data_IF_430195813908
#
_entry.id   IF_430195813908
#
_cell.length_a   1.000
_cell.length_b   1.000
_cell.length_c   1.000
_cell.angle_alpha   90.00
_cell.angle_beta   90.00
_cell.angle_gamma   90.00
#
_symmetry.space_group_name_H-M   'P 1'
#
loop_
_entity.id
_entity.type
_entity.pdbx_description
1 polymer ?
#
# COMPACT_ATOMS: atom_id res chain seq x y z
N UNK A 1 4.00 10.00 21.28
CA UNK A 1 4.06 9.70 19.84
C UNK A 1 2.80 9.84 18.78
N UNK A 2 2.42 10.10 18.03
CA UNK A 2 0.77 9.88 17.00
C UNK A 2 1.53 8.35 16.83
N UNK A 3 0.24 7.76 16.75
CA UNK A 3 0.39 6.30 15.86
C UNK A 3 0.03 6.31 14.68
N UNK A 4 1.20 5.70 13.57
CA UNK A 4 1.65 5.72 12.15
C UNK A 4 0.82 4.81 11.19
N UNK A 5 0.67 5.35 10.41
CA UNK A 5 0.69 3.99 9.37
C UNK A 5 0.92 3.84 7.69
N UNK A 6 1.67 3.10 7.09
CA UNK A 6 2.69 3.10 6.30
C UNK A 6 1.46 2.01 5.33
N UNK A 7 1.12 2.86 4.20
CA UNK A 7 -0.03 2.39 3.60
C UNK A 7 0.38 2.13 2.12
N UNK A 8 0.56 0.64 1.78
CA UNK A 8 1.12 -0.09 0.70
C UNK A 8 0.34 -0.05 -0.64
N UNK A 9 0.63 0.79 -1.48
CA UNK A 9 -0.41 0.38 -2.93
C UNK A 9 0.22 -0.16 -3.95
N UNK A 10 -0.69 -0.80 -4.51
CA UNK A 10 -0.11 -1.94 -5.64
C UNK A 10 1.15 -2.69 -5.62
N UNK A 11 1.54 -3.29 -4.18
CA UNK A 11 2.20 -4.22 -4.26
C UNK A 11 1.96 -5.62 -5.13
N UNK A 12 1.33 -5.80 -5.58
CA UNK A 12 0.35 -7.22 -6.13
C UNK A 12 1.59 -7.77 -7.44
N UNK A 13 1.27 -9.08 -7.73
CA UNK A 13 2.40 -9.66 -8.99
C UNK A 13 1.93 -9.14 -10.42
N UNK A 14 0.46 -8.42 -10.81
CA UNK A 14 0.09 -8.12 -11.63
C UNK A 14 0.69 -6.85 -12.48
N UNK A 15 0.92 -5.96 -11.26
CA UNK A 15 1.85 -4.71 -11.49
C UNK A 15 3.35 -4.63 -11.83
N UNK A 16 4.46 -5.98 -11.12
CA UNK A 16 5.45 -6.04 -10.44
C UNK A 16 6.29 -6.93 -11.08
N UNK A 17 5.55 -8.31 -11.61
CA UNK A 17 6.56 -9.60 -12.09
C UNK A 17 7.16 -9.17 -13.37
N UNK A 18 6.84 -8.20 -13.98
CA UNK A 18 7.87 -7.37 -15.11
C UNK A 18 8.80 -6.82 -14.64
N UNK A 19 9.25 -6.49 -13.58
CA UNK A 19 10.51 -5.67 -12.49
C UNK A 19 11.34 -6.93 -12.35
N UNK A 20 12.64 -6.08 -12.70
CA UNK A 20 13.65 -7.28 -12.12
C UNK A 20 13.76 -7.04 -10.29
N UNK A 21 14.36 -8.37 -9.53
CA UNK A 21 14.67 -8.15 -8.30
C UNK A 21 15.29 -6.90 -8.32
N UNK A 22 16.45 -6.27 -9.17
CA UNK A 22 17.42 -5.87 -8.60
C UNK A 22 16.78 -4.09 -9.29
N UNK A 23 15.12 -3.73 -9.02
CA UNK A 23 15.02 -2.20 -10.03
C UNK A 23 15.04 -1.65 -8.67
N UNK A 24 15.49 -0.49 -8.83
CA UNK A 24 15.34 0.48 -7.91
C UNK A 24 14.62 0.65 -7.07
N UNK A 25 13.04 0.72 -7.75
CA UNK A 25 11.62 0.82 -7.07
C UNK A 25 11.44 -0.08 -6.13
N UNK A 26 11.75 -1.79 -6.23
CA UNK A 26 11.37 -2.55 -5.41
C UNK A 26 12.74 -2.87 -4.46
N UNK A 27 13.57 -2.10 -4.60
CA UNK A 27 14.81 -2.23 -3.55
C UNK A 27 14.66 -1.04 -2.42
N UNK A 28 13.73 0.40 -3.19
CA UNK A 28 13.69 1.57 -2.31
C UNK A 28 12.26 1.14 -1.25
N UNK A 29 11.47 0.40 -1.94
CA UNK A 29 9.73 0.02 -1.19
C UNK A 29 10.16 -0.79 -0.10
N UNK A 30 11.27 -1.71 -0.57
CA UNK A 30 11.67 -2.86 0.82
C UNK A 30 12.28 -2.15 2.20
N UNK A 31 12.90 -1.23 1.21
CA UNK A 31 13.87 -0.31 2.54
C UNK A 31 12.69 0.56 3.30
N UNK A 32 11.81 1.20 3.39
CA UNK A 32 11.16 1.86 3.52
C UNK A 32 10.05 0.88 4.19
N UNK A 33 9.45 -0.02 3.86
CA UNK A 33 8.81 -1.21 4.59
C UNK A 33 9.40 -1.36 5.83
N UNK A 34 10.77 -1.91 5.68
CA UNK A 34 11.33 -2.38 6.71
C UNK A 34 11.69 -1.63 8.03
N UNK A 35 12.07 -0.23 7.37
CA UNK A 35 12.60 0.60 8.68
C UNK A 35 11.16 0.95 8.90
N UNK A 36 10.15 1.32 8.56
CA UNK A 36 8.59 1.17 9.23
C UNK A 36 8.00 0.06 10.02
N UNK A 37 8.25 -0.50 10.14
CA UNK A 37 8.35 -1.84 10.89
C UNK A 37 9.53 -1.69 12.14
N UNK A 38 10.71 -1.73 11.42
CA UNK A 38 12.05 -0.79 12.52
C UNK A 38 11.20 -0.14 14.39
N UNK A 39 10.48 0.96 13.25
CA UNK A 39 10.60 1.88 13.91
C UNK A 39 8.65 1.92 14.51
N UNK A 40 8.27 0.80 14.55
CA UNK A 40 7.18 0.51 15.35
C UNK A 40 5.56 1.11 14.27
N UNK A 41 5.78 1.58 13.58
CA UNK A 41 4.78 2.07 12.66
C UNK A 41 4.23 0.50 11.52
N UNK A 42 2.64 0.96 11.90
CA UNK A 42 1.91 0.03 11.24
C UNK A 42 1.88 -0.12 9.56
N UNK A 43 2.35 -1.36 9.22
CA UNK A 43 2.42 -1.57 7.43
C UNK A 43 1.22 -2.14 7.76
N UNK A 44 0.39 -1.14 6.38
CA UNK A 44 -0.94 -2.33 5.63
C UNK A 44 -0.75 -1.74 4.28
N UNK A 45 -0.81 -3.50 3.92
CA UNK A 45 -0.93 -3.74 2.41
C UNK A 45 -2.17 -3.70 2.16
N UNK A 46 -2.82 -3.08 0.61
CA UNK A 46 -3.57 -2.95 0.16
C UNK A 46 -3.89 -3.99 -1.14
N UNK A 47 -4.44 -5.31 -1.17
CA UNK A 47 -4.61 -5.96 -2.39
C UNK A 47 -6.00 -6.06 -2.86
N UNK A 48 -5.50 -5.33 -4.06
CA UNK A 48 -6.66 -5.14 -4.76
C UNK A 48 -7.47 -6.59 -5.70
N UNK A 49 -9.00 -6.32 -5.35
CA UNK A 49 -9.62 -7.09 -5.99
C UNK A 49 -10.07 -6.56 -7.41
N UNK A 50 -9.88 -7.33 -8.88
CA UNK A 50 -10.13 -7.15 -9.99
C UNK A 50 -11.32 -7.70 -10.22
N UNK A 51 -11.96 -7.00 -11.98
CA UNK A 51 -12.90 -8.03 -11.71
C UNK A 51 -12.77 -9.66 -12.23
N UNK A 52 -13.85 -10.22 -12.61
CA UNK A 52 -14.04 -11.32 -13.48
C UNK A 52 -12.69 -11.39 -14.75
N UNK A 53 -11.96 -11.90 -15.08
CA UNK A 53 -11.30 -11.99 -16.44
C UNK A 53 -9.84 -10.59 -16.02
N UNK A 54 -9.79 -9.85 -15.06
CA UNK A 54 -8.70 -9.06 -14.58
C UNK A 54 -7.81 -9.92 -14.67
N UNK A 55 -6.22 -8.98 -14.44
CA UNK A 55 -4.57 -9.64 -13.64
C UNK A 55 -5.43 -9.81 -12.78
N UNK A 56 -5.92 -8.95 -11.84
CA UNK A 56 -5.93 -9.14 -10.24
C UNK A 56 -7.55 -9.87 -10.25
N UNK A 57 -7.69 -10.74 -11.12
CA UNK A 57 -9.07 -11.15 -10.46
C UNK A 57 -8.49 -11.94 -9.40
N UNK A 58 -9.85 -12.07 -8.12
CA UNK A 58 -8.97 -13.15 -6.99
C UNK A 58 -9.10 -14.33 -7.07
N UNK A 59 -8.09 -14.65 -6.24
CA UNK A 59 -7.18 -16.34 -6.16
C UNK A 59 -6.47 -16.49 -7.33
N UNK A 60 -6.49 -15.56 -8.58
CA UNK A 60 -5.14 -16.28 -9.53
C UNK A 60 -3.72 -15.60 -8.89
N UNK A 61 -2.54 -15.99 -9.55
CA UNK A 61 -1.35 -15.39 -9.49
C UNK A 61 -1.20 -13.88 -9.55
N UNK A 62 -1.74 -13.57 -10.79
CA UNK A 62 -1.74 -12.07 -10.64
C UNK A 62 -2.23 -11.11 -9.45
N UNK A 63 -3.33 -11.48 -9.15
CA UNK A 63 -3.92 -11.48 -7.43
C UNK A 63 -3.12 -11.31 -6.81
N UNK A 64 -2.18 -11.68 -6.18
CA UNK A 64 -1.11 -12.21 -5.23
C UNK A 64 -0.45 -11.55 -4.99
N UNK A 65 0.26 -10.67 -3.74
CA UNK A 65 0.93 -9.44 -3.51
C UNK A 65 2.74 -10.52 -4.31
N UNK A 66 3.66 -9.54 -4.68
CA UNK A 66 4.60 -9.74 -4.88
C UNK A 66 5.60 -10.32 -4.35
N UNK A 67 6.86 -11.55 -4.63
CA UNK A 67 7.09 -12.01 -3.21
C UNK A 67 8.16 -11.45 -2.84
N UNK A 68 8.67 -10.13 -3.18
CA UNK A 68 9.27 -9.52 -2.14
C UNK A 68 8.88 -8.35 -1.42
N UNK A 69 7.05 -8.60 -1.08
CA UNK A 69 6.17 -7.86 -0.41
C UNK A 69 5.25 -8.73 -0.02
N UNK A 70 5.52 -9.16 1.64
CA UNK A 70 5.05 -10.08 2.26
C UNK A 70 4.59 -9.30 3.54
N UNK A 71 3.38 -9.48 3.94
CA UNK A 71 2.52 -9.18 5.25
C UNK A 71 3.31 -10.08 6.01
N UNK A 72 4.07 -9.10 7.47
CA UNK A 72 4.32 -10.15 8.19
C UNK A 72 2.91 -10.12 9.43
N UNK A 73 4.01 -10.61 11.03
CA UNK A 73 3.18 -10.32 11.65
C UNK A 73 3.19 -9.20 12.36
N UNK A 74 1.58 -8.57 12.92
CA UNK A 74 1.72 -7.24 13.37
C UNK A 74 1.29 -5.88 11.93
N UNK A 75 1.62 -6.46 10.61
CA UNK A 75 1.30 -5.63 9.47
C UNK A 75 -0.30 -6.24 9.65
N UNK A 76 -0.98 -5.79 8.64
CA UNK A 76 -2.48 -5.53 7.68
C UNK A 76 -2.29 -5.96 6.41
N UNK A 77 -3.11 -7.02 6.00
CA UNK A 77 -3.49 -7.45 4.84
C UNK A 77 -4.79 -6.89 4.12
N UNK A 78 -5.49 -5.79 3.56
CA UNK A 78 -6.91 -5.90 3.62
C UNK A 78 -6.67 -5.94 2.04
N UNK A 79 -8.58 -6.40 1.36
CA UNK A 79 -8.68 -6.17 0.52
C UNK A 79 -9.59 -5.14 -0.25
N UNK A 80 -9.64 -4.37 -1.56
CA UNK A 80 -10.18 -3.37 -1.57
C UNK A 80 -10.66 -3.41 -3.57
N UNK A 81 -11.58 -2.85 -3.42
CA UNK A 81 -12.15 -2.45 -4.88
C UNK A 81 -12.13 -1.89 -5.74
N UNK A 82 -11.79 -0.48 -5.00
CA UNK A 82 -11.34 1.08 -5.78
C UNK A 82 -10.08 1.58 -5.28
N UNK A 83 -10.06 2.14 -6.54
CA UNK A 83 -8.58 3.31 -6.04
C UNK A 83 -8.66 4.12 -5.09
N UNK A 84 -9.79 4.68 -4.46
CA UNK A 84 -9.94 4.99 -3.36
C UNK A 84 -9.73 4.07 -2.16
N UNK A 85 -8.40 3.55 -1.51
CA UNK A 85 -8.54 2.31 -0.42
C UNK A 85 -9.57 2.41 1.11
N UNK A 86 -10.04 3.68 1.02
CA UNK A 86 -11.53 3.81 1.96
C UNK A 86 -12.60 3.40 1.58
N UNK A 87 -12.88 3.57 -0.16
CA UNK A 87 -14.09 3.07 -0.31
C UNK A 87 -14.39 2.11 -0.19
N UNK A 88 -15.54 1.50 0.74
CA UNK A 88 -16.18 -0.04 0.38
C UNK A 88 -15.12 -0.51 1.33
N UNK A 89 -14.31 0.03 2.02
CA UNK A 89 -13.27 -0.98 2.72
C UNK A 89 -13.08 -1.08 4.26
N UNK A 90 -12.72 -1.97 4.87
CA UNK A 90 -12.57 -1.40 6.26
C UNK A 90 -10.87 -0.26 7.05
N UNK A 91 -10.74 -0.09 5.74
CA UNK A 91 -9.42 0.82 6.23
C UNK A 91 -9.55 1.53 7.46
N UNK A 92 -10.69 3.13 7.42
CA UNK A 92 -10.82 3.16 8.01
C UNK A 92 -10.88 2.91 9.71
N UNK A 93 -11.78 2.12 9.42
CA UNK A 93 -12.22 1.28 10.95
C UNK A 93 -11.33 0.71 11.75
N UNK A 94 -10.10 -0.23 10.64
CA UNK A 94 -8.90 -0.69 11.85
C UNK A 94 -7.67 0.86 11.90
N UNK A 95 -7.72 1.51 11.16
CA UNK A 95 -6.79 2.61 11.43
C UNK A 95 -7.00 3.18 12.85
N UNK A 96 -8.42 3.45 13.10
CA UNK A 96 -9.00 4.04 14.00
C UNK A 96 -9.07 2.98 15.26
N UNK A 97 -9.09 1.66 15.00
CA UNK A 97 -9.12 0.59 15.68
C UNK A 97 -7.85 1.20 16.28
N UNK A 98 -6.59 1.19 16.11
CA UNK A 98 -5.38 1.38 16.32
C UNK A 98 -4.81 2.59 16.56
N UNK A 99 -5.66 3.31 16.20
CA UNK A 99 -5.18 4.95 16.79
C UNK A 99 -4.52 5.77 15.83
N UNK A 100 -4.57 5.24 14.49
CA UNK A 100 -3.53 5.94 13.66
C UNK A 100 -4.21 6.84 12.92
N UNK A 101 -3.32 8.20 13.26
CA UNK A 101 -3.56 9.58 12.97
C UNK A 101 -2.79 10.13 12.13
N UNK A 102 -1.53 9.53 11.16
CA UNK A 102 -0.86 10.21 10.55
C UNK A 102 -0.99 8.63 9.12
N UNK A 103 -0.86 8.95 8.36
CA UNK A 103 -0.48 7.78 6.89
C UNK A 103 0.77 8.84 6.32
N UNK A 104 1.63 7.66 6.22
CA UNK A 104 2.13 7.75 4.71
C UNK A 104 1.80 6.52 3.27
N UNK A 105 1.49 7.23 2.65
CA UNK A 105 1.57 6.33 1.35
C UNK A 105 2.46 6.43 -0.17
N UNK A 106 2.87 4.78 0.59
CA UNK A 106 3.89 4.20 -0.74
C UNK A 106 2.92 3.42 -2.07
N UNK A 107 3.14 4.34 -2.89
CA UNK A 107 2.25 3.25 -4.34
C UNK A 107 3.50 2.72 -4.80
N UNK A 108 3.32 2.02 -5.39
CA UNK A 108 4.65 1.18 -6.50
C UNK A 108 4.26 1.01 -7.88
N UNK A 109 3.13 2.09 -7.96
CA UNK A 109 2.84 2.51 -9.73
C UNK A 109 3.38 3.22 -10.00
N UNK A 110 3.15 3.68 -11.38
CA UNK A 110 3.72 5.11 -12.07
C UNK A 110 2.57 5.90 -12.18
N UNK A 111 1.42 5.70 -12.15
CA UNK A 111 0.18 6.42 -12.26
C UNK A 111 -0.55 7.08 -11.26
N UNK A 112 -0.04 6.92 -9.91
CA UNK A 112 -0.59 7.42 -8.55
C UNK A 112 -1.53 7.96 -8.45
N UNK A 113 -2.86 7.92 -9.43
CA UNK A 113 -3.90 8.07 -9.30
C UNK A 113 -4.74 7.37 -8.27
N UNK A 114 -4.62 5.82 -7.73
CA UNK A 114 -4.90 5.38 -6.87
C UNK A 114 -4.36 6.17 -5.08
N UNK A 115 -3.03 6.70 -5.31
CA UNK A 115 -2.54 7.43 -4.03
C UNK A 115 -3.20 8.62 -3.99
N UNK A 116 -3.67 9.60 -4.95
CA UNK A 116 -4.48 11.11 -5.05
C UNK A 116 -5.68 10.57 -4.70
N UNK A 117 -6.46 9.71 -5.09
CA UNK A 117 -7.95 9.60 -4.71
C UNK A 117 -7.50 9.10 -2.99
N UNK A 118 -6.62 7.86 -2.66
CA UNK A 118 -6.80 7.26 -1.41
C UNK A 118 -6.31 8.88 -0.09
N UNK A 119 -5.49 9.68 -1.02
CA UNK A 119 -4.90 10.90 -0.12
C UNK A 119 -5.68 11.67 0.46
N UNK A 120 -6.87 11.93 -0.79
CA UNK A 120 -7.85 12.95 -0.63
C UNK A 120 -8.94 12.62 0.20
N UNK A 121 -9.41 11.21 0.41
CA UNK A 121 -10.35 10.79 1.45
C UNK A 121 -9.48 10.81 2.57
N UNK A 122 -8.43 10.08 2.68
CA UNK A 122 -7.57 10.51 4.51
C UNK A 122 -7.86 11.86 4.66
N UNK A 123 -7.35 12.67 3.98
CA UNK A 123 -7.75 14.32 4.90
C UNK A 123 -8.95 14.50 4.55
N UNK A 124 -9.88 14.14 4.19
CA UNK A 124 -11.39 14.74 4.44
C UNK A 124 -12.02 13.32 5.74
N UNK A 125 -11.13 12.64 6.03
CA UNK A 125 -11.38 11.75 7.10
C UNK A 125 -10.35 12.34 8.81
N UNK A 126 -9.73 13.38 8.24
CA UNK A 126 -8.90 14.07 9.30
C UNK A 126 -7.78 13.02 9.83
N UNK A 127 -7.13 12.48 8.48
CA UNK A 127 -5.59 12.03 8.70
C UNK A 127 -4.78 12.64 7.87
N UNK A 128 -3.76 13.20 8.90
CA UNK A 128 -2.47 14.09 8.60
C UNK A 128 -1.40 12.85 7.28
N UNK A 129 -1.25 13.65 6.37
CA UNK A 129 -0.61 12.78 5.39
C UNK A 129 0.83 12.97 5.85
N UNK A 130 1.68 12.33 6.17
CA UNK A 130 3.19 12.51 6.15
C UNK A 130 3.96 11.88 4.84
N UNK A 131 4.60 13.40 4.26
CA UNK A 131 5.63 12.72 3.44
C UNK A 131 6.31 11.36 2.90
N UNK A 132 6.02 10.66 2.08
CA UNK A 132 6.97 9.55 1.67
C UNK A 132 8.56 9.68 1.42
N UNK A 133 9.10 9.12 1.35
CA UNK A 133 10.57 9.42 0.97
C UNK A 133 10.61 8.94 -0.61
N UNK A 134 10.68 10.23 -1.56
CA UNK A 134 10.41 10.11 -2.96
C UNK A 134 10.69 8.46 -3.59
N UNK A 135 10.18 8.09 -3.81
CA UNK A 135 10.42 6.69 -5.11
C UNK A 135 11.55 6.76 -6.04
N UNK A 136 12.55 6.86 -6.60
CA UNK A 136 13.29 6.85 -7.64
C UNK A 136 12.59 6.60 -8.74
N UNK A 137 11.95 7.50 -9.93
CA UNK A 137 11.28 7.06 -10.65
C UNK A 137 12.52 6.13 -11.51
N UNK A 138 12.25 4.82 -12.20
CA UNK A 138 13.30 4.69 -13.32
C UNK A 138 12.52 5.45 -14.01
N UNK A 139 13.87 6.30 -14.90
CA UNK A 139 13.97 6.92 -16.35
C UNK A 139 13.24 6.03 -17.24
#
# INVERSE_FOLDING_TARGET
MTAQALIVLHAQRHRLDDRPITDPLLQQARRQIAQARQQGILVVYLQHDGQEGDPDQPFTRGWTLHPEFRAEAGDLLLRVTDDDAFQGSRLDAELRHLGVQTLTLLALDAGGAARAATARTAEALGYVLAQAEPILSAD
#
